data_IF_508590649868
#
_entry.id   IF_508590649868
#
_cell.length_a   1.000
_cell.length_b   1.000
_cell.length_c   1.000
_cell.angle_alpha   90.00
_cell.angle_beta   90.00
_cell.angle_gamma   90.00
#
_symmetry.space_group_name_H-M   'P 1'
#
loop_
_entity.id
_entity.type
_entity.pdbx_description
1 polymer ?
#
# COMPACT_ATOMS: atom_id res chain seq x y z
N UNK A 1 -11.71 48.42 -23.75
CA UNK A 1 -12.18 47.19 -22.57
C UNK A 1 -12.05 46.16 -23.18
N UNK A 2 -11.86 45.17 -22.31
CA UNK A 2 -11.30 43.52 -22.65
C UNK A 2 -9.68 43.42 -22.09
N UNK A 3 -8.55 44.69 -21.27
CA UNK A 3 -8.87 44.07 -20.20
C UNK A 3 -9.27 42.42 -19.70
N UNK A 4 -8.24 41.54 -19.66
CA UNK A 4 -8.21 40.86 -18.26
C UNK A 4 -8.98 39.45 -18.61
N UNK A 5 -8.99 38.58 -18.06
CA UNK A 5 -9.42 36.78 -18.31
C UNK A 5 -9.98 35.61 -19.64
N UNK A 6 -8.36 35.81 -20.24
CA UNK A 6 -8.05 34.61 -20.95
C UNK A 6 -7.72 34.32 -19.49
N UNK A 7 -8.19 34.20 -18.06
CA UNK A 7 -7.94 33.32 -17.04
C UNK A 7 -8.14 31.66 -17.33
N UNK A 8 -7.05 31.51 -17.40
CA UNK A 8 -7.08 30.17 -16.58
C UNK A 8 -7.23 29.50 -16.52
N UNK A 9 -7.09 27.72 -17.68
CA UNK A 9 -8.00 26.90 -17.50
C UNK A 9 -6.89 26.18 -16.87
N UNK A 10 -6.32 26.22 -15.82
CA UNK A 10 -5.64 25.32 -14.63
C UNK A 10 -6.43 24.00 -14.61
N UNK A 11 -6.79 23.10 -15.45
CA UNK A 11 -6.91 21.71 -15.02
C UNK A 11 -5.90 20.59 -15.02
N UNK A 12 -4.73 20.82 -14.41
CA UNK A 12 -3.71 19.70 -14.62
C UNK A 12 -4.34 18.53 -13.95
N UNK A 13 -4.88 18.08 -15.07
CA UNK A 13 -5.40 16.54 -14.58
C UNK A 13 -4.39 15.75 -13.94
N UNK A 14 -4.08 16.14 -12.76
CA UNK A 14 -2.92 15.36 -11.58
C UNK A 14 -3.49 13.59 -11.55
N UNK A 15 -2.75 12.97 -12.90
CA UNK A 15 -3.28 11.34 -12.49
C UNK A 15 -3.67 11.30 -11.01
N UNK A 16 -4.73 10.18 -10.80
CA UNK A 16 -4.81 9.75 -9.61
C UNK A 16 -3.77 8.46 -9.66
N UNK A 17 -2.77 8.63 -9.81
CA UNK A 17 -1.48 7.54 -10.51
C UNK A 17 -0.58 7.14 -9.17
N UNK A 18 -0.86 7.80 -8.02
CA UNK A 18 -0.08 7.57 -6.89
C UNK A 18 -0.96 6.32 -6.65
N UNK A 19 -1.74 5.92 -6.18
CA UNK A 19 -2.41 4.72 -6.01
C UNK A 19 -1.80 2.97 -6.73
N UNK A 20 -1.46 3.18 -7.47
CA UNK A 20 -1.24 1.69 -8.37
C UNK A 20 0.19 0.73 -7.51
N UNK A 21 0.56 2.01 -6.96
CA UNK A 21 1.52 0.78 -5.89
C UNK A 21 1.59 0.56 -4.53
N UNK A 22 0.36 1.09 -4.22
CA UNK A 22 0.57 0.77 -2.70
C UNK A 22 0.87 -0.31 -2.22
N UNK A 23 -0.24 -1.06 -2.76
CA UNK A 23 -0.07 -3.18 -1.90
C UNK A 23 1.20 -3.17 -2.33
N UNK A 24 1.78 -2.97 -3.61
CA UNK A 24 3.17 -4.03 -3.75
C UNK A 24 4.46 -2.66 -3.06
N UNK A 25 4.05 -1.97 -2.46
CA UNK A 25 4.90 -0.81 -1.76
C UNK A 25 5.06 -1.66 -0.46
N UNK A 26 3.88 -2.11 0.26
CA UNK A 26 3.83 -2.45 1.49
C UNK A 26 4.27 -3.98 1.73
N UNK A 27 3.97 -4.81 0.77
CA UNK A 27 4.53 -6.33 0.35
C UNK A 27 5.66 -6.21 0.36
N UNK A 28 6.40 -5.07 -0.72
CA UNK A 28 8.36 -5.21 -0.22
C UNK A 28 8.67 -4.75 0.88
N UNK A 29 7.88 -3.76 1.57
CA UNK A 29 8.55 -3.27 3.25
C UNK A 29 8.25 -4.59 3.67
N UNK A 30 7.32 -5.37 3.76
CA UNK A 30 7.37 -6.65 4.86
C UNK A 30 8.37 -7.55 4.49
N UNK A 31 8.56 -8.11 2.78
CA UNK A 31 9.72 -8.83 2.48
C UNK A 31 10.95 -8.60 3.32
N UNK A 32 11.67 -6.99 3.09
CA UNK A 32 12.08 -6.39 3.46
C UNK A 32 12.65 -6.53 5.56
N UNK A 33 11.64 -6.84 5.97
CA UNK A 33 11.93 -6.49 7.70
C UNK A 33 11.80 -7.96 7.76
N UNK A 34 11.43 -8.90 7.29
CA UNK A 34 11.12 -10.61 7.20
C UNK A 34 12.24 -11.11 8.17
N UNK A 35 13.24 -11.00 7.93
CA UNK A 35 14.76 -11.79 7.66
C UNK A 35 15.30 -11.26 9.19
N UNK A 36 15.11 -9.79 9.56
CA UNK A 36 15.32 -8.94 10.81
C UNK A 36 14.30 -9.05 11.88
N UNK A 37 13.25 -9.35 11.29
CA UNK A 37 12.39 -9.04 12.59
C UNK A 37 12.61 -9.83 13.79
N UNK A 38 11.85 -9.60 14.98
CA UNK A 38 12.56 -10.25 16.61
C UNK A 38 10.97 -10.73 16.83
N UNK A 39 10.13 -11.69 16.49
CA UNK A 39 8.91 -11.82 17.04
C UNK A 39 8.87 -13.59 17.22
N UNK A 40 7.84 -13.54 18.06
CA UNK A 40 7.26 -15.05 18.17
C UNK A 40 7.26 -15.56 17.20
N UNK A 41 7.08 -17.35 17.09
CA UNK A 41 7.42 -18.44 16.15
C UNK A 41 5.83 -18.12 15.62
N UNK A 42 4.83 -17.85 16.64
CA UNK A 42 3.54 -17.90 16.17
C UNK A 42 3.01 -16.03 15.34
N UNK A 43 3.87 -15.47 15.92
CA UNK A 43 3.92 -13.86 15.37
C UNK A 43 4.29 -13.70 13.93
N UNK A 44 5.28 -14.32 13.60
CA UNK A 44 6.37 -14.51 12.58
C UNK A 44 5.10 -15.61 11.72
N UNK A 45 4.71 -16.70 11.96
CA UNK A 45 3.62 -17.34 10.71
C UNK A 45 2.32 -16.23 10.45
N UNK A 46 1.86 -15.66 11.53
CA UNK A 46 0.80 -14.85 11.38
C UNK A 46 1.00 -13.50 10.43
N UNK A 47 2.07 -13.13 10.51
CA UNK A 47 2.68 -12.02 9.03
C UNK A 47 3.06 -12.40 8.01
N UNK A 48 3.30 -13.67 7.89
CA UNK A 48 3.53 -14.17 6.69
C UNK A 48 1.94 -14.78 5.92
N UNK A 49 1.28 -15.38 6.56
CA UNK A 49 -0.11 -15.36 6.20
C UNK A 49 -0.69 -14.36 6.06
N UNK A 50 -0.48 -12.98 6.50
CA UNK A 50 -1.06 -11.51 6.05
C UNK A 50 -0.40 -10.79 4.92
N UNK A 51 1.05 -11.32 4.49
CA UNK A 51 1.68 -11.15 3.78
C UNK A 51 0.79 -12.26 2.50
N UNK A 52 0.81 -12.86 2.55
CA UNK A 52 0.04 -14.01 1.37
C UNK A 52 -1.14 -13.49 1.09
N UNK A 53 -1.99 -13.85 2.19
CA UNK A 53 -3.40 -12.91 1.95
C UNK A 53 -3.43 -11.31 1.22
N UNK A 54 -2.52 -10.47 1.55
CA UNK A 54 -2.64 -9.00 1.47
C UNK A 54 -1.86 -9.63 -0.48
N UNK A 55 -0.78 -10.27 -0.80
CA UNK A 55 -1.26 -10.58 -2.34
C UNK A 55 -2.28 -11.52 -2.93
N UNK A 56 -2.40 -12.18 -2.41
CA UNK A 56 -4.23 -12.83 -3.00
C UNK A 56 -5.21 -11.49 -3.02
N UNK A 57 -5.04 -10.76 -2.50
CA UNK A 57 -6.19 -9.56 -2.65
C UNK A 57 -5.70 -9.05 -3.04
N UNK A 58 -4.57 -8.41 -3.66
CA UNK A 58 -4.30 -7.60 -4.47
C UNK A 58 -4.39 -8.21 -6.17
N UNK A 59 -4.43 -9.75 -6.34
CA UNK A 59 -4.69 -10.55 -7.59
C UNK A 59 -5.54 -10.60 -7.90
N UNK A 60 -6.61 -10.80 -6.69
CA UNK A 60 -8.16 -10.41 -7.11
C UNK A 60 -9.12 -9.45 -7.34
N UNK A 61 -8.06 -7.67 -7.20
CA UNK A 61 -8.65 -6.36 -7.38
C UNK A 61 -9.38 -6.34 -5.90
N UNK A 62 -9.06 -6.86 -5.24
CA UNK A 62 -9.58 -6.20 -3.80
C UNK A 62 -8.49 -5.48 -3.37
N UNK A 63 -8.24 -4.52 -3.50
CA UNK A 63 -7.31 -3.40 -3.54
C UNK A 63 -7.22 -2.97 -1.15
N UNK A 64 -8.11 -2.62 -1.53
CA UNK A 64 -8.67 -1.94 0.28
C UNK A 64 -8.13 -3.48 1.10
N UNK A 65 -8.98 -4.54 0.82
CA UNK A 65 -8.42 -6.04 1.51
C UNK A 65 -7.07 -6.01 1.28
N UNK A 66 -6.46 -5.95 0.53
CA UNK A 66 -5.23 -6.12 0.74
C UNK A 66 -3.89 -5.13 1.32
N UNK A 67 -4.55 -3.90 1.70
CA UNK A 67 -3.70 -3.28 2.26
C UNK A 67 -4.05 -3.22 3.51
N UNK A 68 -5.52 -3.62 4.12
CA UNK A 68 -5.54 -3.50 5.45
C UNK A 68 -4.86 -5.05 5.85
N UNK A 69 -5.11 -6.48 5.07
CA UNK A 69 -4.15 -7.15 5.56
C UNK A 69 -2.88 -6.91 5.73
N UNK A 70 -2.28 -5.80 4.90
CA UNK A 70 -0.84 -5.79 4.99
C UNK A 70 -0.20 -4.73 5.60
N UNK A 71 -1.01 -4.15 6.27
CA UNK A 71 -0.99 -3.00 7.68
C UNK A 71 -1.07 -3.37 8.61
N UNK A 72 -2.13 -4.22 8.96
CA UNK A 72 -2.20 -5.41 10.07
C UNK A 72 -0.55 -6.22 9.91
N UNK A 73 -0.04 -7.28 8.88
CA UNK A 73 1.40 -6.96 8.83
C UNK A 73 2.41 -6.38 9.65
N UNK A 74 2.24 -5.07 8.81
CA UNK A 74 3.24 -3.94 9.29
C UNK A 74 3.22 -4.00 11.36
N UNK A 75 1.81 -3.58 11.30
CA UNK A 75 1.68 -3.09 12.13
C UNK A 75 2.50 -4.46 13.54
N UNK A 76 2.56 -5.69 13.61
CA UNK A 76 2.83 -6.51 14.27
C UNK A 76 4.40 -6.84 14.15
N UNK A 77 4.65 -5.92 12.94
CA UNK A 77 6.32 -5.96 12.39
C UNK A 77 6.92 -4.87 13.42
N UNK A 78 5.94 -4.15 13.79
CA UNK A 78 6.55 -2.44 14.68
C UNK A 78 6.58 -1.63 13.69
N UNK A 79 6.25 -1.18 12.48
CA UNK A 79 6.40 -0.40 11.27
C UNK A 79 4.88 0.14 10.73
#
# INVERSE_FOLDING_TARGET
MLRSIALALFLSIVPATAFANSCPTLMASIDAALPTATLSKADMTKVRELRAQGEKLHAAGDHAGSVAALNEAKKMLGM
#
